data_IF_087551662675
#
_entry.id   IF_087551662675
#
_cell.length_a   1.000
_cell.length_b   1.000
_cell.length_c   1.000
_cell.angle_alpha   90.00
_cell.angle_beta   90.00
_cell.angle_gamma   90.00
#
_symmetry.space_group_name_H-M   'P 1'
#
loop_
_entity.id
_entity.type
_entity.pdbx_description
1 polymer ?
#
# COMPACT_ATOMS: atom_id res chain seq x y z
N UNK A 1 -4.39 61.39 -46.93
CA UNK A 1 -3.74 60.68 -48.46
C UNK A 1 -3.22 59.46 -47.13
N UNK A 2 -3.64 58.07 -46.83
CA UNK A 2 -2.57 57.23 -46.54
C UNK A 2 -2.01 56.83 -45.21
N UNK A 3 -2.11 55.55 -44.42
CA UNK A 3 -2.60 54.35 -44.56
C UNK A 3 -2.61 53.72 -43.30
N UNK A 4 -3.79 52.94 -43.05
CA UNK A 4 -3.61 51.52 -42.19
C UNK A 4 -2.49 51.19 -41.00
N UNK A 5 -3.26 51.40 -39.62
CA UNK A 5 -3.55 49.57 -39.47
C UNK A 5 -4.02 49.36 -37.78
N UNK A 6 -4.84 48.65 -37.48
CA UNK A 6 -4.64 48.26 -35.87
C UNK A 6 -4.47 47.06 -35.88
N UNK A 7 -3.77 46.75 -34.27
CA UNK A 7 -2.75 45.75 -33.83
C UNK A 7 -3.21 45.44 -32.75
N UNK A 8 -3.54 44.50 -32.11
CA UNK A 8 -4.04 43.42 -31.42
C UNK A 8 -4.21 44.01 -30.05
N UNK A 9 -5.83 43.55 -29.63
CA UNK A 9 -5.69 42.96 -27.94
C UNK A 9 -5.05 41.88 -27.55
N UNK A 10 -4.32 42.09 -26.26
CA UNK A 10 -3.74 40.87 -25.67
C UNK A 10 -5.03 40.37 -24.99
N UNK A 11 -5.20 38.89 -25.65
CA UNK A 11 -5.66 37.76 -24.66
C UNK A 11 -4.62 36.98 -23.42
N UNK A 12 -5.47 38.12 -22.34
CA UNK A 12 -4.60 37.32 -21.00
C UNK A 12 -5.26 36.18 -21.03
N UNK A 13 -4.71 35.32 -21.56
CA UNK A 13 -4.80 33.77 -21.35
C UNK A 13 -4.60 33.56 -19.84
N UNK A 14 -6.06 32.67 -19.66
CA UNK A 14 -6.21 31.92 -18.24
C UNK A 14 -6.20 31.18 -17.66
N UNK A 15 -4.51 30.76 -16.76
CA UNK A 15 -3.98 29.53 -16.79
C UNK A 15 -5.18 28.55 -16.12
N UNK A 16 -5.48 27.75 -17.04
CA UNK A 16 -6.51 26.69 -17.06
C UNK A 16 -6.10 25.43 -15.61
N UNK A 17 -6.77 25.43 -14.86
CA UNK A 17 -6.83 24.26 -13.81
C UNK A 17 -5.45 24.04 -13.23
N UNK A 18 -5.07 24.30 -12.33
CA UNK A 18 -4.25 23.89 -11.02
C UNK A 18 -4.92 22.61 -10.58
N UNK A 19 -4.54 21.55 -11.21
CA UNK A 19 -5.07 20.55 -10.21
C UNK A 19 -5.07 20.63 -9.22
N UNK A 20 -6.21 20.67 -8.21
CA UNK A 20 -6.72 20.42 -7.03
C UNK A 20 -6.00 19.34 -6.37
N UNK A 21 -4.85 19.16 -5.63
CA UNK A 21 -4.42 17.78 -5.24
C UNK A 21 -5.24 17.89 -3.89
N UNK A 22 -6.20 16.88 -4.20
CA UNK A 22 -7.13 16.61 -2.87
C UNK A 22 -6.48 15.56 -2.21
N UNK A 23 -6.64 16.46 -0.90
CA UNK A 23 -5.55 15.65 0.23
C UNK A 23 -6.28 14.53 0.37
N UNK A 24 -5.50 13.42 0.41
CA UNK A 24 -6.35 12.07 0.61
C UNK A 24 -6.87 11.69 2.60
N UNK A 25 -7.91 11.45 1.94
CA UNK A 25 -8.51 11.29 3.59
C UNK A 25 -7.71 10.18 3.88
N UNK A 26 -6.90 10.22 5.08
CA UNK A 26 -5.83 9.27 6.32
C UNK A 26 -7.21 8.10 6.71
N UNK A 27 -7.13 6.93 6.70
CA UNK A 27 -7.66 5.94 7.44
C UNK A 27 -7.73 6.26 8.98
N UNK A 28 -6.83 6.52 9.36
CA UNK A 28 -6.13 6.52 10.57
C UNK A 28 -5.65 8.16 11.20
N UNK A 29 -6.37 8.19 12.37
CA UNK A 29 -5.59 9.60 12.57
C UNK A 29 -5.09 9.35 14.11
N UNK A 30 -4.46 10.73 14.59
CA UNK A 30 -3.39 10.69 16.15
C UNK A 30 -4.08 10.07 17.03
N UNK A 31 -5.55 10.54 16.90
CA UNK A 31 -6.17 9.83 18.55
C UNK A 31 -7.17 8.63 18.09
N UNK A 32 -6.67 7.61 16.97
CA UNK A 32 -7.28 6.17 16.99
C UNK A 32 -6.76 5.34 17.85
N UNK A 33 -7.61 4.51 18.61
CA UNK A 33 -7.29 3.55 19.12
C UNK A 33 -6.87 2.09 18.21
N UNK A 34 -5.73 2.09 17.73
CA UNK A 34 -5.32 1.04 16.93
C UNK A 34 -4.62 0.13 17.04
N UNK A 35 -5.05 -1.25 16.53
CA UNK A 35 -3.94 -2.60 16.66
C UNK A 35 -2.70 -2.59 15.51
N UNK A 36 -1.75 -2.25 15.80
CA UNK A 36 -0.78 -2.43 14.89
C UNK A 36 -0.09 -3.88 15.22
N UNK A 37 0.12 -4.55 14.05
CA UNK A 37 0.99 -5.95 14.00
C UNK A 37 2.17 -6.00 12.55
N UNK A 38 3.07 -6.02 13.42
CA UNK A 38 4.68 -5.35 12.95
C UNK A 38 5.51 -7.25 12.17
N UNK A 39 5.91 -7.18 11.12
CA UNK A 39 6.50 -8.68 11.34
C UNK A 39 7.93 -7.85 10.53
N UNK A 40 9.13 -8.59 10.75
CA UNK A 40 10.44 -7.85 9.92
C UNK A 40 11.23 -9.47 9.70
N UNK A 41 11.98 -9.17 8.05
CA UNK A 41 12.83 -9.89 7.99
C UNK A 41 14.05 -9.28 7.59
N UNK A 42 15.13 -9.75 7.11
CA UNK A 42 16.24 -9.18 6.51
C UNK A 42 16.51 -9.90 5.54
N UNK A 43 17.12 -9.17 4.20
CA UNK A 43 17.85 -9.52 3.28
C UNK A 43 19.25 -8.85 3.28
N UNK A 44 19.58 -9.91 1.93
CA UNK A 44 21.03 -9.10 2.05
C UNK A 44 21.16 -8.44 0.37
N UNK A 45 20.09 -7.92 -0.05
CA UNK A 45 19.38 -6.78 -1.14
C UNK A 45 19.69 -5.71 -0.37
N UNK A 46 19.93 -4.58 -1.25
CA UNK A 46 19.89 -3.17 -1.00
C UNK A 46 18.71 -2.92 -0.81
N UNK A 47 18.46 -1.59 -0.11
CA UNK A 47 17.20 -0.91 0.14
C UNK A 47 16.68 -0.49 -1.13
N UNK A 48 16.72 0.14 -1.59
CA UNK A 48 16.39 0.60 -2.96
C UNK A 48 16.41 -0.26 -3.76
N UNK A 49 16.82 -1.63 -4.22
CA UNK A 49 16.79 -2.54 -4.93
C UNK A 49 15.27 -3.94 -4.30
N UNK A 50 15.10 -3.75 -2.76
CA UNK A 50 14.43 -4.58 -2.49
C UNK A 50 13.25 -3.61 -2.21
N UNK A 51 13.27 -2.45 -2.55
CA UNK A 51 12.09 -1.50 -2.43
C UNK A 51 11.46 -1.60 -4.03
N UNK A 52 12.17 -1.75 -4.83
CA UNK A 52 11.87 -1.51 -6.44
C UNK A 52 11.01 -2.81 -6.98
N UNK A 53 11.55 -3.84 -6.20
CA UNK A 53 11.16 -5.06 -6.36
C UNK A 53 9.85 -5.43 -5.64
N UNK A 54 9.87 -5.42 -4.67
CA UNK A 54 8.54 -4.67 -3.59
C UNK A 54 7.09 -4.21 -4.19
N UNK A 55 7.56 -2.98 -4.62
CA UNK A 55 6.63 -2.19 -4.67
C UNK A 55 5.60 -2.47 -5.93
N UNK A 56 6.08 -2.78 -6.76
CA UNK A 56 4.84 -3.62 -7.57
C UNK A 56 5.16 -5.07 -8.25
N UNK A 57 5.44 -5.63 -6.55
CA UNK A 57 4.98 -7.16 -6.83
C UNK A 57 3.69 -7.49 -7.07
N UNK A 58 3.06 -8.90 -7.34
CA UNK A 58 2.13 -9.50 -7.85
C UNK A 58 1.53 -9.73 -6.54
N UNK A 59 0.40 -9.04 -6.20
CA UNK A 59 0.23 -9.54 -4.76
C UNK A 59 -0.69 -11.56 -5.02
N UNK A 60 -0.97 -11.48 -6.22
CA UNK A 60 -1.34 -12.85 -6.17
C UNK A 60 -0.65 -13.96 -6.25
N UNK A 61 0.90 -13.27 -5.90
CA UNK A 61 1.90 -14.54 -6.14
C UNK A 61 3.15 -14.38 -5.02
N UNK A 62 2.59 -13.52 -3.74
CA UNK A 62 3.02 -13.98 -2.49
C UNK A 62 2.08 -13.84 -1.48
N UNK A 63 0.56 -13.64 -1.40
CA UNK A 63 -0.55 -13.48 -0.47
C UNK A 63 -1.24 -14.84 -0.65
N UNK A 64 -0.49 -15.93 -0.59
CA UNK A 64 -1.10 -17.37 -0.04
C UNK A 64 -1.89 -17.52 0.71
N UNK A 65 -3.23 -18.57 1.09
CA UNK A 65 -4.08 -18.94 1.59
C UNK A 65 -3.40 -19.17 2.80
N UNK A 66 -3.30 -18.89 4.32
CA UNK A 66 -2.83 -19.37 5.73
C UNK A 66 -4.06 -18.99 6.13
N UNK A 67 -4.72 -20.08 6.32
CA UNK A 67 -6.16 -20.52 7.43
C UNK A 67 -6.16 -19.83 8.86
N UNK A 68 -7.21 -18.57 8.92
CA UNK A 68 -8.65 -18.75 8.17
C UNK A 68 -8.28 -17.86 7.04
N UNK A 69 -7.39 -17.13 6.86
CA UNK A 69 -7.38 -15.85 5.46
C UNK A 69 -7.33 -16.64 4.41
N UNK A 70 -8.03 -15.85 3.66
CA UNK A 70 -7.92 -16.06 2.03
C UNK A 70 -6.51 -16.04 1.66
N UNK A 71 -6.33 -16.33 0.38
CA UNK A 71 -5.49 -15.93 -0.50
C UNK A 71 -5.66 -14.93 -0.97
N UNK A 72 -4.83 -13.71 -1.97
CA UNK A 72 -4.95 -12.99 -3.27
C UNK A 72 -5.27 -13.54 -4.59
N UNK A 73 -6.31 -13.55 -5.11
CA UNK A 73 -6.20 -13.78 -6.77
C UNK A 73 -5.73 -13.09 -7.78
N UNK A 74 -6.02 -11.85 -7.36
CA UNK A 74 -5.50 -10.65 -8.16
C UNK A 74 -5.85 -9.45 -7.98
N UNK A 75 -5.69 -8.23 -8.55
CA UNK A 75 -6.14 -7.09 -8.97
C UNK A 75 -7.25 -6.44 -9.78
N UNK A 76 -7.75 -6.16 -9.40
CA UNK A 76 -8.85 -5.22 -10.42
C UNK A 76 -8.64 -3.56 -10.31
N UNK A 77 -9.42 -3.19 -11.31
CA UNK A 77 -9.57 -1.40 -10.98
C UNK A 77 -8.47 -1.15 -11.00
N UNK A 78 -6.88 -1.09 -10.98
CA UNK A 78 -6.23 -0.12 -10.66
C UNK A 78 -5.84 0.90 -12.01
N UNK A 79 -6.06 1.99 -10.88
CA UNK A 79 -6.02 3.39 -11.89
C UNK A 79 -4.98 3.61 -12.69
N UNK A 80 -3.69 3.64 -11.74
CA UNK A 80 -2.04 3.83 -12.44
C UNK A 80 -1.56 3.34 -12.04
N UNK A 81 -0.08 3.61 -12.71
CA UNK A 81 1.00 2.57 -11.41
C UNK A 81 1.20 3.32 -10.53
N UNK A 82 1.59 2.25 -9.69
CA UNK A 82 1.65 2.37 -8.25
C UNK A 82 3.10 2.66 -7.83
N UNK A 83 3.74 4.10 -7.75
CA UNK A 83 4.92 4.47 -7.83
C UNK A 83 4.63 5.91 -7.50
N UNK A 84 3.53 6.33 -7.16
CA UNK A 84 3.65 7.77 -6.43
C UNK A 84 2.25 7.96 -5.81
N UNK A 85 2.24 8.45 -4.96
CA UNK A 85 0.73 8.65 -3.95
C UNK A 85 -0.13 8.91 -4.40
N UNK A 86 -1.37 8.02 -4.36
CA UNK A 86 -2.78 8.43 -5.04
C UNK A 86 -3.41 7.32 -5.87
N UNK A 87 -2.89 6.02 -6.47
CA UNK A 87 -3.10 5.30 -7.08
C UNK A 87 -4.28 4.73 -6.49
N UNK A 88 -5.38 3.63 -6.65
CA UNK A 88 -6.03 2.89 -6.15
C UNK A 88 -6.30 1.84 -6.65
N UNK A 89 -6.76 0.69 -6.06
CA UNK A 89 -7.06 -0.80 -6.76
C UNK A 89 -7.72 -1.65 -5.92
N UNK A 90 -8.59 -2.73 -6.38
CA UNK A 90 -9.11 -3.66 -5.69
C UNK A 90 -8.48 -5.11 -5.69
N UNK A 91 -7.62 -5.43 -4.89
CA UNK A 91 -7.33 -6.69 -4.07
C UNK A 91 -8.94 -7.50 -4.62
N UNK A 92 -8.99 -8.75 -4.80
CA UNK A 92 -9.62 -9.74 -5.40
C UNK A 92 -9.45 -11.30 -4.75
N UNK A 93 -10.12 -11.41 -3.22
CA UNK A 93 -9.65 -12.76 -2.52
C UNK A 93 -10.04 -14.17 -3.35
N UNK A 94 -9.61 -15.49 -2.80
CA UNK A 94 -9.26 -16.51 -3.03
C UNK A 94 -11.02 -16.68 -2.68
N UNK A 95 -11.69 -15.90 -2.08
CA UNK A 95 -12.91 -16.75 -1.35
C UNK A 95 -13.69 -15.91 -1.97
N UNK A 96 -13.46 -14.94 -2.89
CA UNK A 96 -14.46 -14.40 -3.85
C UNK A 96 -14.67 -12.96 -3.10
N UNK A 97 -14.08 -12.48 -2.12
CA UNK A 97 -14.25 -11.15 -1.23
C UNK A 97 -13.37 -10.07 -1.44
N UNK A 98 -13.25 -9.38 -1.42
CA UNK A 98 -12.03 -7.54 -1.98
C UNK A 98 -12.16 -7.15 -1.04
N UNK A 99 -11.57 -5.74 -1.38
CA UNK A 99 -10.75 -4.86 -1.01
C UNK A 99 -10.69 -3.13 -1.84
N UNK A 100 -10.69 -2.34 -1.18
CA UNK A 100 -10.57 -1.00 -1.82
C UNK A 100 -9.33 -0.30 -1.17
N UNK A 101 -8.31 -0.78 -2.12
CA UNK A 101 -6.46 -0.35 -1.61
C UNK A 101 -6.07 1.13 -2.61
N UNK A 102 -5.77 1.97 -1.87
CA UNK A 102 -5.19 3.35 -1.83
C UNK A 102 -3.73 3.17 -1.47
N UNK A 103 -2.92 4.23 -2.37
CA UNK A 103 -1.17 4.24 -2.14
C UNK A 103 -1.41 5.66 -1.32
N UNK A 104 -0.89 6.19 -0.13
CA UNK A 104 -1.30 7.24 0.68
C UNK A 104 0.42 7.84 1.01
N UNK A 105 1.14 6.88 1.14
CA UNK A 105 2.73 7.75 1.09
C UNK A 105 3.86 6.20 0.04
N UNK A 106 4.34 7.77 -0.13
CA UNK A 106 5.63 7.10 -1.02
C UNK A 106 6.64 7.46 -1.36
N UNK A 107 7.84 7.11 -0.28
CA UNK A 107 9.69 7.23 -0.30
C UNK A 107 10.22 6.74 -1.43
N UNK A 108 10.88 7.25 -1.93
CA UNK A 108 11.73 6.19 -3.29
C UNK A 108 12.62 5.11 -2.50
N UNK A 109 12.72 4.27 -2.56
CA UNK A 109 14.25 3.40 -1.81
C UNK A 109 13.96 3.41 -0.31
N UNK A 110 12.81 4.34 0.47
CA UNK A 110 12.78 3.90 1.89
C UNK A 110 11.52 3.40 2.49
N UNK A 111 10.50 3.65 1.67
CA UNK A 111 8.91 3.71 2.67
C UNK A 111 7.84 3.62 1.32
N UNK A 112 7.07 2.96 1.96
CA UNK A 112 5.68 3.30 0.95
C UNK A 112 4.40 3.04 2.11
N UNK A 113 3.42 3.46 2.17
CA UNK A 113 1.93 3.50 3.09
C UNK A 113 0.84 3.08 1.68
N UNK A 114 -0.35 2.35 2.12
CA UNK A 114 -1.18 2.09 1.66
C UNK A 114 -2.79 2.42 2.51
N UNK A 115 -3.56 2.16 2.37
CA UNK A 115 -4.91 2.45 3.43
C UNK A 115 -5.46 0.97 2.38
N UNK A 116 -5.75 -0.14 3.20
CA UNK A 116 -7.32 -0.71 3.07
C UNK A 116 -8.25 -0.41 3.62
N UNK A 117 -9.61 -0.55 2.38
CA UNK A 117 -10.85 -0.36 2.66
C UNK A 117 -11.55 -1.29 2.58
N UNK A 118 -13.35 -0.95 2.70
CA UNK A 118 -14.23 -1.76 1.67
C UNK A 118 -14.70 -3.13 2.32
N UNK A 119 -13.62 -3.70 2.96
CA UNK A 119 -13.64 -4.87 3.08
C UNK A 119 -14.69 -6.11 2.66
N UNK A 120 -14.93 -7.18 2.00
CA UNK A 120 -15.97 -7.58 2.09
C UNK A 120 -16.57 -8.82 2.88
N UNK A 121 -15.29 -9.12 3.40
CA UNK A 121 -14.69 -10.28 4.04
C UNK A 121 -15.41 -10.29 5.66
N UNK A 122 -14.85 -11.24 6.88
CA UNK A 122 -14.78 -10.90 8.10
C UNK A 122 -14.18 -9.82 8.56
N UNK A 123 -13.24 -9.35 7.94
CA UNK A 123 -12.75 -7.93 8.25
C UNK A 123 -13.44 -7.08 8.66
N UNK A 124 -14.20 -7.21 7.58
CA UNK A 124 -15.18 -5.77 8.05
C UNK A 124 -16.30 -5.87 8.66
N UNK A 125 -16.32 -6.81 9.52
CA UNK A 125 -16.87 -7.27 10.91
C UNK A 125 -15.40 -6.57 12.15
N UNK A 126 -14.40 -6.39 11.67
CA UNK A 126 -13.92 -6.16 12.77
C UNK A 126 -12.97 -5.00 12.75
N UNK A 127 -12.33 -4.29 11.76
CA UNK A 127 -12.29 -3.31 11.15
C UNK A 127 -12.47 -2.19 10.38
N UNK A 128 -12.59 -0.73 10.81
CA UNK A 128 -13.35 -0.01 9.50
C UNK A 128 -12.36 0.18 8.18
N UNK A 129 -10.93 -0.13 8.76
CA UNK A 129 -9.72 -0.01 8.11
C UNK A 129 -8.68 -0.83 8.11
N UNK A 130 -7.28 -0.80 7.23
CA UNK A 130 -5.75 -1.26 7.62
C UNK A 130 -5.21 -0.34 6.98
N UNK A 131 -4.61 0.57 7.63
CA UNK A 131 -2.88 1.19 6.98
C UNK A 131 -1.67 -0.04 7.20
N UNK A 132 -1.73 -0.15 5.97
CA UNK A 132 0.10 -0.83 5.70
C UNK A 132 1.32 0.06 5.03
N UNK A 133 2.52 -0.58 5.74
CA UNK A 133 3.47 0.39 6.01
C UNK A 133 4.45 -0.51 5.92
N UNK A 134 5.47 -0.38 4.70
CA UNK A 134 6.54 -1.02 4.87
C UNK A 134 7.82 -0.23 5.03
N UNK A 135 8.64 -0.55 5.10
CA UNK A 135 10.12 0.12 5.51
C UNK A 135 11.12 -0.71 4.77
N UNK A 136 12.24 0.36 4.58
CA UNK A 136 13.26 -0.58 3.91
C UNK A 136 14.57 -0.11 4.40
N UNK A 137 15.49 -0.47 5.81
CA UNK A 137 16.17 0.45 6.47
C UNK A 137 17.20 -0.18 6.12
N UNK A 138 18.33 0.23 6.14
CA UNK A 138 20.09 -0.72 5.71
C UNK A 138 20.24 -1.10 7.43
N UNK A 139 20.65 -2.04 6.69
CA UNK A 139 21.43 -3.16 7.57
C UNK A 139 22.67 -3.75 7.06
N UNK A 140 23.72 -3.29 7.47
CA UNK A 140 25.14 -3.05 6.95
C UNK A 140 24.67 -3.22 5.51
N UNK A 141 25.34 -4.31 4.50
CA UNK A 141 25.17 -3.95 3.05
C UNK A 141 23.76 -4.53 2.97
N UNK A 142 22.94 -4.87 3.30
CA UNK A 142 21.77 -5.41 3.24
C UNK A 142 20.75 -4.54 3.21
N UNK A 143 19.58 -5.01 4.10
CA UNK A 143 17.59 -4.30 4.33
C UNK A 143 17.40 -4.80 5.53
N UNK A 144 17.21 -4.30 6.63
CA UNK A 144 16.10 -4.83 7.71
C UNK A 144 14.34 -4.36 6.90
N UNK A 145 13.81 -5.10 6.39
CA UNK A 145 12.25 -5.52 5.92
C UNK A 145 11.12 -5.15 6.66
N UNK A 146 10.53 -4.09 7.31
CA UNK A 146 9.87 -3.75 8.56
C UNK A 146 8.41 -3.57 7.65
N UNK A 147 7.26 -4.44 7.95
CA UNK A 147 5.90 -4.16 7.51
C UNK A 147 5.09 -4.57 8.44
N UNK A 148 4.53 -3.30 8.68
CA UNK A 148 3.07 -3.09 9.49
C UNK A 148 2.06 -3.06 8.95
N UNK A 149 0.98 -3.93 9.45
CA UNK A 149 -0.42 -3.63 9.19
C UNK A 149 -1.65 -3.27 10.62
N UNK A 150 -1.65 -1.77 10.51
CA UNK A 150 -2.17 -1.07 11.63
C UNK A 150 -3.42 -1.05 11.08
N UNK A 151 -4.12 -1.78 12.29
CA UNK A 151 -6.13 -1.90 11.76
C UNK A 151 -6.46 -0.95 12.80
N UNK A 152 -7.40 -0.34 12.25
CA UNK A 152 -8.30 0.88 13.25
C UNK A 152 -9.66 -0.12 13.48
N UNK A 153 -9.75 -0.45 14.69
CA UNK A 153 -10.82 -1.35 14.98
C UNK A 153 -12.42 -1.19 15.11
N UNK A 154 -13.63 -1.32 14.89
CA UNK A 154 -14.83 -1.19 14.88
C UNK A 154 -15.10 -1.13 16.62
N UNK A 155 -16.18 -0.31 16.95
CA UNK A 155 -16.14 0.00 18.41
C UNK A 155 -16.37 -1.73 19.09
N UNK A 156 -16.03 -1.68 20.27
CA UNK A 156 -15.95 -2.73 20.85
C UNK A 156 -15.28 -4.03 20.57
N UNK A 157 -14.81 -4.15 18.97
CA UNK A 157 -13.64 -5.30 18.57
C UNK A 157 -12.38 -5.09 18.78
N UNK A 158 -11.83 -3.83 19.49
CA UNK A 158 -10.37 -3.99 19.82
C UNK A 158 -9.42 -5.46 20.38
N UNK A 159 -10.51 -5.78 21.37
CA UNK A 159 -9.90 -6.74 22.10
C UNK A 159 -9.73 -8.00 21.44
N UNK A 160 -10.82 -8.58 20.12
CA UNK A 160 -10.12 -9.22 19.18
C UNK A 160 -9.25 -8.64 18.45
N UNK A 161 -9.34 -8.07 18.17
CA UNK A 161 -8.12 -7.93 16.68
C UNK A 161 -6.29 -8.05 17.63
N UNK A 162 -6.56 -7.09 19.37
CA UNK A 162 -5.64 -7.52 19.88
C UNK A 162 -5.00 -8.68 20.72
N UNK A 163 -5.79 -9.31 20.76
CA UNK A 163 -6.54 -11.06 21.09
C UNK A 163 -5.74 -11.80 20.21
N UNK A 164 -6.81 -12.72 20.03
CA UNK A 164 -6.37 -13.78 19.64
C UNK A 164 -6.26 -13.94 17.64
N UNK A 165 -6.91 -12.41 17.34
CA UNK A 165 -6.72 -12.38 15.99
C UNK A 165 -5.16 -11.78 15.77
N UNK A 166 -4.54 -11.15 16.67
CA UNK A 166 -3.34 -10.74 15.63
C UNK A 166 -1.67 -12.30 15.96
N UNK A 167 -1.91 -13.11 16.51
CA UNK A 167 -1.04 -13.98 16.51
C UNK A 167 -1.42 -15.14 15.08
N UNK A 168 -2.68 -15.03 14.40
CA UNK A 168 -3.60 -15.53 13.29
C UNK A 168 -2.98 -14.95 12.05
N UNK A 169 -2.97 -13.72 12.64
CA UNK A 169 -2.94 -12.39 11.27
C UNK A 169 -1.04 -12.30 11.12
N UNK A 170 -0.41 -12.04 11.99
CA UNK A 170 1.29 -12.21 12.07
C UNK A 170 1.52 -14.12 11.23
N UNK A 171 1.26 -14.72 11.67
CA UNK A 171 1.92 -15.77 10.82
C UNK A 171 1.17 -15.81 9.15
N UNK A 172 0.16 -15.02 8.97
CA UNK A 172 -0.45 -14.91 7.25
C UNK A 172 0.77 -14.03 7.17
N UNK A 173 1.00 -13.01 7.79
CA UNK A 173 1.96 -11.90 7.49
C UNK A 173 3.32 -12.47 7.31
N UNK A 174 4.19 -13.15 7.84
CA UNK A 174 5.22 -13.93 8.22
C UNK A 174 5.44 -14.76 6.73
N UNK A 175 4.41 -15.41 6.50
CA UNK A 175 4.35 -16.23 4.89
C UNK A 175 4.51 -15.30 3.77
N UNK A 176 3.66 -14.82 3.92
CA UNK A 176 3.80 -13.60 2.88
C UNK A 176 4.98 -12.73 2.53
N UNK A 177 5.14 -11.96 3.42
CA UNK A 177 7.12 -11.55 3.78
C UNK A 177 8.00 -12.53 3.15
N UNK A 178 7.92 -13.78 4.00
CA UNK A 178 8.76 -14.91 3.61
C UNK A 178 8.91 -15.14 1.87
N UNK A 179 7.45 -15.20 1.42
CA UNK A 179 7.27 -15.14 -0.12
C UNK A 179 8.11 -13.90 -0.76
N UNK A 180 7.61 -12.42 -0.51
CA UNK A 180 8.64 -11.79 -1.14
C UNK A 180 10.28 -11.21 -1.05
N UNK A 181 10.50 -12.28 0.15
CA UNK A 181 12.10 -12.22 0.31
C UNK A 181 12.65 -13.31 -0.79
N UNK A 182 12.11 -14.63 -1.08
CA UNK A 182 12.13 -15.36 -2.56
C UNK A 182 11.81 -14.91 -3.65
N UNK A 183 11.00 -14.21 -3.82
CA UNK A 183 10.71 -12.97 -5.28
C UNK A 183 12.35 -12.04 -5.41
N UNK A 184 12.53 -11.44 -4.46
CA UNK A 184 13.46 -10.28 -3.76
C UNK A 184 15.02 -11.23 -4.70
N UNK A 185 15.72 -12.10 -3.35
CA UNK A 185 16.62 -12.75 -3.69
C UNK A 185 16.64 -13.57 -5.01
N UNK A 186 15.86 -14.12 -5.63
CA UNK A 186 15.75 -14.87 -7.21
C UNK A 186 15.69 -13.47 -8.31
N UNK A 187 15.35 -12.55 -8.19
CA UNK A 187 15.70 -11.50 -9.17
C UNK A 187 17.21 -10.70 -9.10
N UNK A 188 17.48 -10.74 -8.06
CA UNK A 188 18.91 -10.59 -7.76
C UNK A 188 20.07 -11.22 -8.43
N UNK A 189 20.04 -12.51 -8.05
CA UNK A 189 20.68 -13.51 -8.70
C UNK A 189 20.41 -13.82 -10.28
N UNK A 190 19.46 -13.17 -10.87
CA UNK A 190 19.24 -13.20 -12.50
C UNK A 190 19.82 -11.75 -12.67
N UNK A 191 20.35 -10.91 -11.68
CA UNK A 191 20.80 -9.71 -12.18
C UNK A 191 22.76 -9.55 -12.44
#
# INVERSE_FOLDING_TARGET
>A
MSDKKPIAGKKTTEPQGAAVVQAIPLLIGSTDNTVPITVQRRTSVAPANAFRLIVPIDLSSVFHRVAPFPGVKGVANQTEAWDHVGPTRNPQFDDGSQADEQLIEYTEGSSFAYQLTGFTNILSRLAAGVRGEWNFNPDGDGTLIRWTYEFKPLPGRRWILAGPFTPLWRRYMVAALARCLQVIESEENRS
#
